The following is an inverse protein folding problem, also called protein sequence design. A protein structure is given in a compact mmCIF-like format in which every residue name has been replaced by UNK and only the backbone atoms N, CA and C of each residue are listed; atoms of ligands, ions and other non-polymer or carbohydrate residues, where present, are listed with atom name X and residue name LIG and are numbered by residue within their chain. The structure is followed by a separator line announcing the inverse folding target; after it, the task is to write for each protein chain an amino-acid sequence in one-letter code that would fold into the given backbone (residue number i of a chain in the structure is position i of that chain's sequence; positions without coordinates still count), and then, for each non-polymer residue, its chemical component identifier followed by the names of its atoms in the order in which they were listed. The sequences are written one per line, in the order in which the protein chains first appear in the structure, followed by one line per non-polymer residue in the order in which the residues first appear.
data_IF_353210758872
#
_entry.id   IF_353210758872
#
_cell.length_a   1.000
_cell.length_b   1.000
_cell.length_c   1.000
_cell.angle_alpha   90.00
_cell.angle_beta   90.00
_cell.angle_gamma   90.00
#
_symmetry.space_group_name_H-M   'P 1'
#
loop_
_entity.id
_entity.type
_entity.pdbx_description
1 polymer ?
#
# COMPACT_ATOMS: atom_id res chain seq x y z
N UNK A 1 -34.41 -29.93 -41.97
CA UNK A 1 -34.93 -29.36 -40.66
C UNK A 1 -33.58 -29.57 -39.95
N UNK A 2 -33.58 -30.61 -39.70
CA UNK A 2 -32.30 -31.42 -38.22
C UNK A 2 -31.36 -30.11 -38.95
N UNK A 3 -30.57 -29.87 -39.61
CA UNK A 3 -29.74 -29.50 -39.73
C UNK A 3 -29.53 -27.77 -39.24
N UNK A 4 -30.66 -27.55 -39.45
CA UNK A 4 -30.58 -26.00 -39.59
C UNK A 4 -30.75 -25.61 -38.13
N UNK A 5 -31.46 -26.52 -37.14
CA UNK A 5 -31.43 -26.03 -35.79
C UNK A 5 -30.18 -26.66 -35.05
N UNK A 6 -29.46 -27.68 -35.62
CA UNK A 6 -28.14 -27.76 -35.12
C UNK A 6 -27.11 -26.40 -35.28
N UNK A 7 -27.44 -25.96 -36.97
CA UNK A 7 -26.25 -24.61 -37.00
C UNK A 7 -26.42 -23.88 -35.97
N UNK A 8 -28.25 -23.25 -36.05
CA UNK A 8 -28.32 -22.39 -35.30
C UNK A 8 -27.70 -22.26 -33.57
N UNK A 9 -28.08 -23.27 -33.10
CA UNK A 9 -27.84 -24.27 -31.93
C UNK A 9 -26.12 -23.87 -31.56
N UNK A 10 -25.32 -24.30 -32.92
CA UNK A 10 -24.04 -23.98 -32.37
C UNK A 10 -23.80 -22.58 -32.29
N UNK A 11 -24.19 -21.92 -33.30
CA UNK A 11 -23.97 -20.40 -33.22
C UNK A 11 -23.93 -19.80 -31.89
N UNK A 12 -25.08 -19.88 -31.59
CA UNK A 12 -25.11 -19.31 -29.78
C UNK A 12 -24.65 -20.00 -28.87
N UNK A 13 -24.20 -21.00 -29.04
CA UNK A 13 -22.93 -21.59 -28.19
C UNK A 13 -21.88 -21.12 -28.25
N UNK A 14 -21.59 -20.32 -29.46
CA UNK A 14 -20.27 -20.04 -29.54
C UNK A 14 -20.35 -18.45 -29.14
N UNK A 15 -21.35 -17.47 -29.85
CA UNK A 15 -21.46 -16.48 -29.23
C UNK A 15 -21.57 -16.16 -27.41
N UNK A 16 -21.93 -16.92 -26.86
CA UNK A 16 -22.25 -16.90 -25.63
C UNK A 16 -20.98 -17.46 -24.91
N UNK A 17 -19.98 -17.86 -25.58
CA UNK A 17 -18.91 -18.97 -25.22
C UNK A 17 -17.97 -17.18 -25.40
N UNK A 18 -18.13 -17.08 -26.24
CA UNK A 18 -17.44 -15.66 -26.97
C UNK A 18 -17.41 -14.62 -25.59
N UNK A 19 -18.95 -14.30 -25.26
CA UNK A 19 -19.37 -13.23 -24.46
C UNK A 19 -19.05 -13.21 -23.46
N UNK A 20 -18.90 -14.46 -22.57
CA UNK A 20 -18.46 -14.97 -21.59
C UNK A 20 -16.85 -14.83 -21.00
N UNK A 21 -16.14 -15.16 -22.24
CA UNK A 21 -14.74 -14.84 -22.36
C UNK A 21 -14.43 -13.34 -22.41
N UNK A 22 -15.02 -12.35 -22.95
CA UNK A 22 -14.54 -11.30 -23.14
C UNK A 22 -14.80 -10.60 -21.31
N UNK A 23 -16.19 -11.03 -20.98
CA UNK A 23 -16.36 -10.40 -19.49
C UNK A 23 -15.42 -10.95 -19.05
N UNK A 24 -15.29 -12.18 -19.11
CA UNK A 24 -13.67 -13.16 -18.00
C UNK A 24 -13.16 -11.59 -17.96
N UNK A 25 -12.57 -11.82 -19.43
CA UNK A 25 -11.12 -10.72 -19.43
C UNK A 25 -11.21 -9.18 -19.24
N UNK A 26 -12.53 -8.88 -19.45
CA UNK A 26 -12.70 -7.35 -18.89
C UNK A 26 -12.60 -7.24 -17.39
N UNK A 27 -12.95 -8.29 -16.90
CA UNK A 27 -13.20 -8.31 -15.12
C UNK A 27 -11.51 -8.58 -14.84
N UNK A 28 -11.07 -9.21 -14.97
CA UNK A 28 -9.49 -9.33 -14.78
C UNK A 28 -8.48 -8.42 -14.76
N UNK A 29 -9.31 -7.82 -16.17
CA UNK A 29 -7.94 -6.16 -16.50
C UNK A 29 -8.74 -5.54 -15.33
N UNK A 30 -9.98 -5.01 -15.16
CA UNK A 30 -10.42 -4.44 -14.00
C UNK A 30 -9.76 -4.54 -12.52
N UNK A 31 -9.77 -6.05 -12.45
CA UNK A 31 -9.47 -6.63 -10.90
C UNK A 31 -8.21 -5.70 -10.58
N UNK A 32 -6.67 -6.55 -12.64
CA UNK A 32 -5.49 -6.09 -12.06
C UNK A 32 -5.47 -4.59 -11.50
N UNK A 33 -6.25 -4.00 -12.49
CA UNK A 33 -5.82 -2.42 -12.48
C UNK A 33 -6.44 -1.75 -11.54
N UNK A 34 -7.16 -2.05 -10.81
CA UNK A 34 -8.05 -1.59 -9.29
C UNK A 34 -6.58 -1.77 -7.96
N UNK A 35 -6.52 -3.52 -8.15
CA UNK A 35 -5.49 -3.66 -7.11
C UNK A 35 -3.87 -2.96 -7.18
N UNK A 36 -3.36 -3.02 -8.50
CA UNK A 36 -2.12 -1.97 -8.87
C UNK A 36 -2.27 -0.32 -8.67
N UNK A 37 -3.84 0.34 -8.47
CA UNK A 37 -4.07 1.35 -7.70
C UNK A 37 -3.94 1.54 -6.45
N UNK A 38 -4.65 0.45 -6.06
CA UNK A 38 -4.46 0.26 -4.46
C UNK A 38 -3.24 0.15 -3.81
N UNK A 39 -2.45 -0.63 -4.56
CA UNK A 39 -1.34 -0.92 -3.92
C UNK A 39 -0.14 0.30 -4.15
N UNK A 40 -0.10 1.08 -4.85
CA UNK A 40 0.65 2.00 -5.41
C UNK A 40 0.03 3.25 -4.03
N UNK A 41 -1.32 3.33 -4.19
CA UNK A 41 -1.88 4.30 -2.93
C UNK A 41 -1.39 4.10 -1.73
N UNK A 42 -0.98 2.67 -1.06
CA UNK A 42 -0.55 1.99 -0.25
C UNK A 42 0.79 2.70 0.00
N UNK A 43 1.66 2.13 -0.99
CA UNK A 43 3.26 2.30 -1.21
C UNK A 43 3.49 3.78 -0.63
N UNK A 44 2.63 4.83 -1.41
CA UNK A 44 2.72 6.01 -1.22
C UNK A 44 2.45 6.76 -0.14
N UNK A 45 1.07 6.11 0.73
CA UNK A 45 0.99 6.64 2.13
C UNK A 45 2.46 5.96 2.88
N UNK A 46 2.46 4.80 2.54
CA UNK A 46 3.88 4.22 3.47
C UNK A 46 5.49 5.35 3.53
N UNK A 47 5.38 5.50 2.26
CA UNK A 47 6.61 6.38 2.11
C UNK A 47 6.33 7.79 2.55
N UNK A 48 5.19 8.92 2.01
CA UNK A 48 5.13 9.47 3.46
C UNK A 48 5.01 9.38 4.33
N UNK A 49 4.35 8.77 5.03
CA UNK A 49 4.88 8.26 6.52
C UNK A 49 5.65 7.69 7.12
N UNK A 50 6.99 7.28 6.27
CA UNK A 50 8.34 7.38 6.83
C UNK A 50 9.34 8.51 6.71
N UNK A 51 8.28 9.05 5.24
CA UNK A 51 9.16 10.74 5.35
C UNK A 51 8.89 11.47 6.47
N UNK A 52 7.67 11.48 7.09
CA UNK A 52 7.25 12.20 8.62
C UNK A 52 7.82 11.80 9.41
N UNK A 53 8.25 10.47 9.74
CA UNK A 53 8.45 9.75 11.41
C UNK A 53 10.31 10.35 10.73
N UNK A 54 11.15 10.42 9.55
CA UNK A 54 12.36 10.76 9.40
C UNK A 54 12.47 12.23 10.01
N UNK A 55 11.45 13.78 9.33
CA UNK A 55 11.52 15.10 9.80
C UNK A 55 11.68 14.62 10.93
N UNK A 56 10.53 13.98 11.84
CA UNK A 56 10.11 13.91 13.81
C UNK A 56 11.26 13.57 14.16
N UNK A 57 12.23 12.61 13.82
CA UNK A 57 13.39 12.41 14.25
C UNK A 57 14.31 13.03 14.19
N UNK A 58 14.75 13.87 13.10
CA UNK A 58 15.41 14.70 12.67
C UNK A 58 15.57 16.39 13.84
N UNK A 59 14.17 16.89 13.89
CA UNK A 59 14.25 17.87 14.30
C UNK A 59 13.68 17.23 16.09
N UNK A 60 13.33 16.39 16.48
CA UNK A 60 14.10 15.73 17.71
C UNK A 60 15.14 15.70 17.71
N UNK A 61 16.04 15.50 17.17
CA UNK A 61 17.88 15.32 17.48
C UNK A 61 17.98 16.29 17.23
N UNK A 62 17.37 17.74 16.70
CA UNK A 62 17.97 19.45 16.64
C UNK A 62 17.93 20.05 17.97
N UNK A 63 16.59 20.03 18.67
CA UNK A 63 16.26 20.10 19.52
C UNK A 63 17.20 19.68 21.01
N UNK A 64 17.68 18.41 20.77
CA UNK A 64 18.23 17.80 21.88
C UNK A 64 17.29 16.73 22.52
N UNK A 65 16.15 16.50 21.84
CA UNK A 65 14.99 16.13 22.57
C UNK A 65 15.64 14.09 22.32
N UNK A 66 16.07 13.65 23.91
CA UNK A 66 16.02 12.31 23.60
C UNK A 66 15.09 11.06 23.89
N UNK A 67 14.55 11.52 25.21
CA UNK A 67 13.30 10.66 25.84
C UNK A 67 12.30 11.67 26.17
N UNK A 68 11.24 10.79 26.22
CA UNK A 68 9.50 10.93 25.93
C UNK A 68 9.34 12.22 26.77
N UNK A 69 8.90 13.20 26.38
CA UNK A 69 8.97 14.85 27.30
C UNK A 69 7.25 14.12 27.98
N UNK A 70 7.45 13.58 29.29
CA UNK A 70 6.12 13.18 30.15
C UNK A 70 5.74 14.00 31.00
N UNK A 71 5.90 15.40 30.76
CA UNK A 71 6.53 16.57 32.28
C UNK A 71 5.26 17.50 31.69
N UNK A 72 4.36 17.96 32.35
CA UNK A 72 3.24 18.86 32.67
C UNK A 72 3.31 19.93 32.68
N UNK A 73 5.23 20.42 32.63
CA UNK A 73 5.78 21.61 32.58
C UNK A 73 6.44 22.11 31.39
N UNK A 74 6.58 21.07 30.60
CA UNK A 74 7.26 21.64 29.60
C UNK A 74 6.49 21.19 28.21
N UNK A 75 5.69 21.69 28.04
CA UNK A 75 4.67 21.57 26.25
C UNK A 75 5.80 21.73 25.12
N UNK A 76 6.34 20.64 25.23
CA UNK A 76 6.81 20.69 24.01
C UNK A 76 5.64 20.66 22.97
N UNK A 77 4.88 21.84 22.37
CA UNK A 77 3.84 21.70 21.18
C UNK A 77 4.08 20.61 20.53
N UNK A 78 3.77 19.51 20.21
CA UNK A 78 3.50 18.41 19.07
C UNK A 78 2.61 19.08 17.62
N UNK A 79 3.74 19.38 17.34
CA UNK A 79 3.37 19.21 16.11
C UNK A 79 2.38 18.72 15.10
N UNK A 80 1.20 18.35 14.87
CA UNK A 80 0.50 17.71 14.75
C UNK A 80 1.25 17.19 12.82
N UNK A 81 1.78 17.75 12.58
CA UNK A 81 2.49 17.00 11.30
C UNK A 81 3.81 15.90 11.49
N UNK A 82 4.54 16.73 12.44
CA UNK A 82 5.54 16.45 13.41
C UNK A 82 5.60 16.03 14.59
N UNK A 83 5.19 14.97 14.95
CA UNK A 83 4.87 14.87 16.92
C UNK A 83 6.61 14.29 16.87
N UNK A 84 7.25 15.33 18.13
CA UNK A 84 8.43 15.19 18.46
C UNK A 84 8.69 13.88 19.86
N UNK A 85 7.39 14.33 21.13
CA UNK A 85 7.23 14.45 21.85
C UNK A 85 7.51 13.19 22.56
N UNK A 86 7.63 11.68 21.26
CA UNK A 86 8.39 10.33 21.94
C UNK A 86 10.18 10.58 22.16
N UNK A 87 10.52 11.46 21.75
CA UNK A 87 11.72 11.44 21.71
C UNK A 87 12.55 10.52 20.24
N UNK A 88 13.93 11.19 20.18
CA UNK A 88 14.83 10.66 19.08
C UNK A 88 15.15 9.31 19.34
N UNK A 89 15.41 9.22 20.78
CA UNK A 89 15.82 7.13 20.85
C UNK A 89 14.32 6.49 20.25
N UNK A 90 13.33 7.04 20.39
CA UNK A 90 11.71 5.92 20.34
C UNK A 90 11.75 6.02 18.92
N UNK A 91 11.63 7.13 18.43
CA UNK A 91 11.45 7.85 17.12
C UNK A 91 12.44 6.75 16.37
N UNK A 92 13.65 6.90 16.12
CA UNK A 92 14.40 6.26 15.61
C UNK A 92 14.09 4.55 15.58
N UNK A 93 14.23 3.79 16.77
CA UNK A 93 13.79 2.51 16.67
C UNK A 93 12.73 2.32 15.95
N UNK A 94 11.48 3.17 15.94
CA UNK A 94 10.34 3.13 15.50
C UNK A 94 10.68 2.78 13.92
N UNK A 95 11.39 4.10 13.24
CA UNK A 95 11.99 3.99 11.95
C UNK A 95 12.69 2.69 11.30
N UNK A 96 13.50 2.45 11.85
CA UNK A 96 14.07 1.08 12.25
C UNK A 96 13.36 0.04 11.85
N UNK A 97 12.41 -0.19 12.75
CA UNK A 97 11.51 -1.56 12.42
C UNK A 97 10.76 -1.28 11.38
N UNK A 98 9.80 0.18 10.42
CA UNK A 98 9.27 -0.05 9.70
C UNK A 98 9.76 -0.29 8.47
N UNK A 99 11.78 0.15 8.22
CA UNK A 99 12.36 0.32 7.22
C UNK A 99 12.73 -1.21 7.33
N UNK A 100 12.84 -2.10 8.06
CA UNK A 100 12.91 -3.47 8.18
C UNK A 100 12.14 -4.46 7.59
N UNK A 101 10.92 -4.07 8.17
CA UNK A 101 9.82 -4.67 7.47
C UNK A 101 9.19 -4.38 6.32
N UNK A 102 9.41 -3.07 5.68
CA UNK A 102 9.53 -2.63 4.16
C UNK A 102 10.25 -3.32 3.25
N UNK A 103 11.65 -3.80 4.00
CA UNK A 103 12.62 -4.56 3.22
C UNK A 103 12.39 -5.66 2.81
N UNK A 104 11.88 -6.87 3.83
CA UNK A 104 11.34 -7.87 3.75
C UNK A 104 9.77 -8.04 2.95
N UNK A 105 8.76 -6.92 3.01
CA UNK A 105 7.77 -6.70 2.02
C UNK A 105 7.87 -6.85 0.62
N UNK A 106 9.49 -6.10 0.22
CA UNK A 106 9.56 -5.79 -0.97
C UNK A 106 10.38 -7.17 -1.47
N UNK A 107 11.49 -8.02 -0.39
CA UNK A 107 11.95 -8.98 -1.12
C UNK A 107 10.70 -10.24 -1.22
N UNK A 108 9.58 -10.32 -0.33
CA UNK A 108 8.70 -10.99 -0.50
C UNK A 108 7.73 -10.88 -1.62
N UNK A 109 7.31 -9.44 -2.30
CA UNK A 109 6.24 -9.10 -3.75
C UNK A 109 7.16 -9.78 -4.80
N UNK A 110 9.15 -9.81 -4.87
CA UNK A 110 9.85 -9.74 -5.61
C UNK A 110 9.11 -11.52 -5.99
N UNK A 111 9.47 -12.52 -4.95
CA UNK A 111 9.28 -13.74 -4.97
C UNK A 111 7.40 -14.35 -5.35
N UNK A 112 7.16 -13.33 -5.19
CA UNK A 112 5.39 -13.73 -5.29
C UNK A 112 5.11 -13.01 -7.30
N UNK A 113 6.11 -12.57 -7.53
CA UNK A 113 5.69 -12.17 -8.78
C UNK A 113 6.39 -12.90 -10.13
N UNK A 114 6.81 -13.84 -9.69
CA UNK A 114 8.12 -14.78 -10.56
C UNK A 114 7.29 -16.09 -10.61
#
# INVERSE_FOLDING_TARGET
MSDYLRYIGSNIRQEIKAELNEKIAQQLVYAKGKYAIELAALENANRVAIQRLRNSLAIAQSVGLKKPVSTTHNFIQDDPDYPIALGSEALAKKLAIIEKGNDLSLSNSDLLSS
#
